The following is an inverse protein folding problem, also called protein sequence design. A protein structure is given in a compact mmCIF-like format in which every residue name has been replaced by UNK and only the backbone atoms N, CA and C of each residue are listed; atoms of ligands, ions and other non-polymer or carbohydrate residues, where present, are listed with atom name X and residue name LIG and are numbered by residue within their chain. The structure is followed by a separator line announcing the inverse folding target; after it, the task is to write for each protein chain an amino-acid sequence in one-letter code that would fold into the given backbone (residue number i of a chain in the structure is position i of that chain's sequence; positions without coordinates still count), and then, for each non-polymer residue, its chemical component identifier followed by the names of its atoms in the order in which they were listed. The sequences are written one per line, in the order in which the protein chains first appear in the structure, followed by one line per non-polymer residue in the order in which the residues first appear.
data_IF_708480546293
#
_entry.id   IF_708480546293
#
_cell.length_a   1.000
_cell.length_b   1.000
_cell.length_c   1.000
_cell.angle_alpha   90.00
_cell.angle_beta   90.00
_cell.angle_gamma   90.00
#
_symmetry.space_group_name_H-M   'P 1'
#
loop_
_entity.id
_entity.type
_entity.pdbx_description
1 polymer ?
#
# COMPACT_ATOMS: atom_id res chain seq x y z
N UNK A 1 19.30 31.00 3.45
CA UNK A 1 19.51 30.07 2.48
C UNK A 1 20.26 28.90 2.33
N UNK A 2 21.05 28.56 3.59
CA UNK A 2 22.21 27.65 4.06
C UNK A 2 20.87 26.22 4.43
N UNK A 3 19.35 26.67 4.95
CA UNK A 3 19.02 25.53 5.84
C UNK A 3 18.36 24.42 4.41
N UNK A 4 17.95 24.74 3.48
CA UNK A 4 17.06 24.04 2.52
C UNK A 4 18.01 23.44 1.28
N UNK A 5 19.40 23.79 1.67
CA UNK A 5 20.11 23.67 0.03
C UNK A 5 21.33 22.80 1.03
N UNK A 6 21.55 21.71 0.51
CA UNK A 6 20.78 20.66 -0.84
C UNK A 6 19.88 20.01 -0.85
N UNK A 7 19.25 19.71 0.74
CA UNK A 7 18.59 18.35 0.88
C UNK A 7 16.75 18.73 0.57
N UNK A 8 16.45 19.82 0.11
CA UNK A 8 15.32 20.45 0.19
C UNK A 8 15.21 20.33 -1.53
N UNK A 9 16.40 20.51 -2.32
CA UNK A 9 16.32 20.59 -3.03
C UNK A 9 16.51 18.65 -4.01
N UNK A 10 16.78 18.03 -3.44
CA UNK A 10 16.84 16.27 -3.39
C UNK A 10 15.11 16.04 -3.35
N UNK A 11 14.68 16.32 -2.48
CA UNK A 11 13.27 16.20 -2.12
C UNK A 11 12.56 16.58 -3.27
N UNK A 12 12.32 18.27 -3.77
CA UNK A 12 11.81 18.37 -4.78
C UNK A 12 12.09 17.81 -5.84
N UNK A 13 12.75 17.74 -6.38
CA UNK A 13 13.23 16.51 -7.08
C UNK A 13 12.96 14.95 -7.32
N UNK A 14 12.84 13.87 -6.22
CA UNK A 14 12.46 12.94 -5.84
C UNK A 14 10.80 12.98 -5.77
N UNK A 15 10.45 14.02 -5.24
CA UNK A 15 8.64 14.44 -5.53
C UNK A 15 8.62 14.77 -6.98
N UNK A 16 8.83 15.74 -8.02
CA UNK A 16 8.57 16.16 -9.03
C UNK A 16 8.64 14.76 -10.07
N UNK A 17 9.12 14.06 -9.64
CA UNK A 17 10.38 12.87 -10.80
C UNK A 17 9.08 11.62 -10.42
N UNK A 18 8.45 11.49 -8.88
CA UNK A 18 7.22 10.28 -8.42
C UNK A 18 6.25 11.17 -9.57
N UNK A 19 5.81 11.81 -8.88
CA UNK A 19 4.75 13.15 -9.45
C UNK A 19 4.52 13.32 -10.90
N UNK A 20 5.34 13.22 -12.28
CA UNK A 20 5.67 13.03 -12.87
C UNK A 20 5.16 11.71 -13.50
N UNK A 21 5.88 10.74 -12.71
CA UNK A 21 5.95 9.06 -13.43
C UNK A 21 4.72 8.42 -13.12
N UNK A 22 4.04 8.93 -11.76
CA UNK A 22 2.33 8.25 -11.18
C UNK A 22 1.68 8.85 -11.93
N UNK A 23 1.24 10.60 -12.24
CA UNK A 23 0.11 11.26 -12.74
C UNK A 23 0.38 11.74 -14.26
N UNK A 24 1.35 11.94 -14.61
CA UNK A 24 1.92 11.82 -16.17
C UNK A 24 1.64 11.49 -16.99
N UNK A 25 2.77 9.75 -16.74
CA UNK A 25 2.87 8.57 -17.12
C UNK A 25 1.86 7.74 -16.74
N UNK A 26 1.05 7.83 -15.72
CA UNK A 26 0.78 6.52 -15.30
C UNK A 26 1.14 5.35 -15.16
N UNK A 27 2.70 5.55 -14.50
CA UNK A 27 3.48 4.07 -14.33
C UNK A 27 3.03 3.23 -12.93
N UNK A 28 2.90 2.37 -13.10
CA UNK A 28 2.68 1.55 -11.85
C UNK A 28 3.52 2.51 -10.50
N UNK A 29 2.86 2.89 -9.13
CA UNK A 29 3.82 3.45 -7.98
C UNK A 29 4.36 2.82 -7.63
N UNK A 30 4.84 1.47 -7.77
CA UNK A 30 6.12 0.74 -7.51
C UNK A 30 7.29 1.41 -8.39
N UNK A 31 7.16 1.07 -9.91
CA UNK A 31 7.91 2.14 -10.61
C UNK A 31 8.27 3.40 -10.54
N UNK A 32 7.47 4.23 -10.04
CA UNK A 32 7.69 5.49 -10.19
C UNK A 32 8.54 5.99 -8.78
N UNK A 33 8.55 5.11 -7.70
CA UNK A 33 8.73 5.22 -6.36
C UNK A 33 10.00 4.85 -6.63
N UNK A 34 10.51 3.87 -7.41
CA UNK A 34 12.08 3.03 -7.78
C UNK A 34 12.43 4.22 -8.40
N UNK A 35 11.74 4.87 -9.53
CA UNK A 35 11.97 5.87 -10.68
C UNK A 35 13.03 6.98 -9.70
N UNK A 36 11.57 7.39 -9.17
CA UNK A 36 12.20 8.81 -8.23
C UNK A 36 13.52 8.61 -7.00
N UNK A 37 13.89 7.40 -6.65
CA UNK A 37 14.67 7.19 -5.59
C UNK A 37 15.86 7.41 -6.87
N UNK A 38 15.90 6.64 -7.59
CA UNK A 38 17.31 6.60 -8.93
C UNK A 38 17.55 7.94 -8.96
N UNK A 39 16.43 9.05 -9.55
CA UNK A 39 16.60 10.27 -10.25
C UNK A 39 17.08 11.28 -8.52
N UNK A 40 17.08 10.77 -7.17
CA UNK A 40 17.74 11.65 -5.82
C UNK A 40 18.73 10.81 -5.76
N UNK A 41 19.14 9.83 -6.38
CA UNK A 41 20.55 9.15 -5.98
C UNK A 41 21.96 10.10 -6.94
N UNK A 42 21.20 10.18 -8.31
CA UNK A 42 21.86 10.61 -9.34
C UNK A 42 22.22 12.18 -9.11
N UNK A 43 20.68 12.72 -8.26
CA UNK A 43 20.45 14.19 -8.14
C UNK A 43 22.07 14.30 -7.10
N UNK A 44 22.53 13.21 -5.63
CA UNK A 44 23.10 13.39 -4.75
C UNK A 44 24.30 12.65 -4.80
N UNK A 45 24.90 12.83 -6.62
CA UNK A 45 26.17 12.50 -6.82
C UNK A 45 26.38 10.82 -6.69
N UNK A 46 25.40 9.82 -6.41
CA UNK A 46 25.84 8.47 -5.98
C UNK A 46 25.13 8.14 -7.38
N UNK A 47 25.82 7.35 -8.66
CA UNK A 47 25.62 7.07 -9.62
C UNK A 47 24.42 6.01 -9.82
N UNK A 48 24.45 4.75 -9.40
CA UNK A 48 23.75 3.77 -9.05
C UNK A 48 23.82 2.70 -7.55
N UNK A 49 22.94 3.36 -7.03
CA UNK A 49 23.07 2.64 -5.65
C UNK A 49 22.13 1.38 -5.28
N UNK A 50 22.83 0.34 -5.84
CA UNK A 50 21.92 -1.13 -5.68
C UNK A 50 22.54 -1.09 -4.90
N UNK A 51 23.56 -1.30 -3.97
CA UNK A 51 23.40 -1.68 -2.51
C UNK A 51 22.05 -1.39 -1.46
N UNK A 52 21.86 0.14 -1.65
CA UNK A 52 21.11 0.65 -0.94
C UNK A 52 19.20 0.31 -1.62
N UNK A 53 19.25 -0.08 -2.88
CA UNK A 53 18.17 -0.50 -3.49
C UNK A 53 17.93 -1.84 -2.65
N UNK A 54 18.87 -3.08 -2.35
CA UNK A 54 18.74 -4.57 -2.41
C UNK A 54 18.96 -4.12 -0.46
N UNK A 55 19.76 -3.43 0.32
CA UNK A 55 19.44 -3.14 1.90
C UNK A 55 18.04 -2.69 2.17
N UNK A 56 17.57 -1.49 1.20
CA UNK A 56 16.47 -0.65 1.64
C UNK A 56 15.15 -1.74 1.20
N UNK A 57 15.12 -2.34 0.13
CA UNK A 57 14.56 -3.63 0.11
C UNK A 57 14.34 -4.89 1.24
N UNK A 58 15.27 -5.28 1.45
CA UNK A 58 15.89 -6.00 2.87
C UNK A 58 15.11 -5.70 3.71
N UNK A 59 15.00 -4.17 4.21
CA UNK A 59 15.08 -3.67 5.07
C UNK A 59 12.97 -4.21 5.37
N UNK A 60 12.43 -3.50 4.40
CA UNK A 60 10.92 -3.92 4.48
C UNK A 60 10.77 -5.49 4.31
N UNK A 61 11.46 -6.56 3.88
CA UNK A 61 11.07 -7.90 3.65
C UNK A 61 10.42 -8.90 4.70
N UNK A 62 10.75 -8.30 6.26
CA UNK A 62 9.24 -8.99 7.03
C UNK A 62 7.91 -8.23 6.78
N UNK A 63 7.79 -7.30 6.76
CA UNK A 63 6.67 -6.64 6.72
C UNK A 63 5.68 -6.89 5.50
N UNK A 64 6.87 -7.18 4.39
CA UNK A 64 6.12 -7.73 2.79
C UNK A 64 5.70 -8.94 2.54
N UNK A 65 6.21 -9.76 3.38
CA UNK A 65 5.75 -11.24 3.68
C UNK A 65 4.53 -11.04 4.72
N UNK A 66 4.40 -10.72 5.61
CA UNK A 66 3.42 -10.39 6.21
C UNK A 66 2.06 -10.02 5.43
N UNK A 67 1.97 -8.85 4.52
CA UNK A 67 1.14 -8.60 4.20
C UNK A 67 0.78 -9.64 3.03
N UNK A 68 1.91 -10.11 2.28
CA UNK A 68 2.05 -11.27 1.20
C UNK A 68 1.25 -12.42 2.28
N UNK A 69 1.68 -12.84 3.16
CA UNK A 69 0.80 -14.01 3.69
C UNK A 69 -0.62 -13.61 4.11
N UNK A 70 -0.85 -12.36 4.96
CA UNK A 70 -2.01 -11.79 4.51
C UNK A 70 -2.88 -12.20 3.95
N UNK A 71 -2.78 -11.70 2.44
CA UNK A 71 -3.38 -11.52 1.61
C UNK A 71 -4.06 -12.70 0.85
N UNK A 72 -2.98 -13.79 0.98
CA UNK A 72 -3.32 -14.88 0.42
C UNK A 72 -4.12 -15.45 1.48
N UNK A 73 -4.20 -14.98 2.84
CA UNK A 73 -4.92 -16.08 3.64
C UNK A 73 -6.77 -15.29 3.53
N UNK A 74 -6.64 -14.06 3.16
CA UNK A 74 -7.85 -13.34 2.58
C UNK A 74 -8.25 -13.97 1.48
N UNK A 75 -7.54 -14.33 0.56
CA UNK A 75 -8.24 -15.05 -0.71
C UNK A 75 -8.65 -16.20 -0.57
N UNK A 76 -8.07 -17.02 0.21
CA UNK A 76 -8.75 -18.19 0.61
C UNK A 76 -9.93 -18.39 1.04
N UNK A 77 -10.14 -17.14 2.33
CA UNK A 77 -10.57 -17.04 2.87
C UNK A 77 -12.38 -16.46 1.98
N UNK A 78 -12.22 -15.43 0.92
CA UNK A 78 -13.15 -15.30 -0.07
C UNK A 78 -13.28 -16.23 -0.72
N UNK A 79 -12.49 -17.21 -1.24
CA UNK A 79 -12.84 -18.30 -2.35
C UNK A 79 -13.52 -19.35 -1.63
N UNK A 80 -13.22 -19.67 -0.05
CA UNK A 80 -14.48 -20.18 0.31
C UNK A 80 -15.97 -19.98 0.92
N UNK A 81 -16.28 -18.30 0.46
CA UNK A 81 -17.55 -18.07 0.70
C UNK A 81 -17.66 -17.61 2.20
N UNK A 82 -16.34 -17.97 3.26
CA UNK A 82 -16.95 -17.55 4.53
C UNK A 82 -17.25 -16.28 4.44
N UNK A 83 -16.98 -15.55 4.17
CA UNK A 83 -17.19 -13.49 4.30
C UNK A 83 -18.58 -13.49 3.68
N UNK A 84 -19.33 -14.05 2.88
CA UNK A 84 -20.81 -14.29 2.21
C UNK A 84 -21.82 -15.08 3.08
N UNK A 85 -21.09 -16.31 3.77
CA UNK A 85 -22.15 -16.84 4.61
C UNK A 85 -21.72 -16.05 5.52
N UNK A 86 -21.10 -15.07 6.30
CA UNK A 86 -21.18 -14.67 7.89
C UNK A 86 -22.03 -13.07 7.57
N UNK A 87 -22.13 -12.67 6.39
CA UNK A 87 -22.95 -11.92 5.80
C UNK A 87 -24.42 -12.00 5.82
N UNK A 88 -24.45 -13.45 5.38
CA UNK A 88 -26.23 -13.86 5.29
C UNK A 88 -26.54 -14.17 6.29
N UNK A 89 -25.46 -14.82 7.42
CA UNK A 89 -25.82 -14.76 8.74
C UNK A 89 -26.30 -13.65 9.72
N UNK A 90 -25.42 -12.48 9.39
CA UNK A 90 -25.58 -11.20 10.05
C UNK A 90 -26.80 -10.48 9.57
N UNK A 91 -27.30 -10.58 8.26
CA UNK A 91 -28.47 -9.97 7.63
C UNK A 91 -29.69 -10.56 8.54
N UNK A 92 -29.83 -12.39 8.39
CA UNK A 92 -30.40 -13.23 8.62
C UNK A 92 -31.34 -12.61 10.20
N UNK A 93 -30.09 -12.40 11.32
CA UNK A 93 -29.92 -11.82 12.33
C UNK A 93 -30.45 -10.92 13.18
N UNK A 94 -29.95 -9.95 12.06
CA UNK A 94 -30.02 -8.68 12.52
C UNK A 94 -31.22 -7.49 11.47
N UNK A 95 -31.75 -8.33 10.83
CA UNK A 95 -33.12 -7.67 9.67
C UNK A 95 -33.93 -7.21 10.61
N UNK A 96 -34.29 -6.80 11.86
CA UNK A 96 -35.43 -6.24 12.50
C UNK A 96 -34.48 -4.96 12.92
N UNK A 97 -33.31 -4.70 13.00
CA UNK A 97 -32.62 -3.40 13.90
C UNK A 97 -31.71 -3.12 12.68
N UNK A 98 -31.89 -1.98 11.78
CA UNK A 98 -31.06 -1.56 10.54
C UNK A 98 -29.53 -1.09 11.21
N UNK A 99 -29.87 -0.11 12.23
CA UNK A 99 -28.22 0.16 12.94
C UNK A 99 -27.35 -1.20 13.36
N UNK A 100 -27.70 -1.91 13.70
CA UNK A 100 -26.83 -3.32 14.15
C UNK A 100 -26.47 -3.60 12.88
N UNK A 101 -27.57 -3.55 11.77
CA UNK A 101 -27.55 -4.45 10.87
C UNK A 101 -26.18 -4.09 9.99
N UNK A 102 -26.13 -2.50 9.61
CA UNK A 102 -25.06 -1.58 9.21
C UNK A 102 -23.59 -1.56 9.51
N UNK A 103 -24.13 -1.53 10.91
CA UNK A 103 -22.21 -1.52 12.14
C UNK A 103 -21.57 -3.02 11.58
N UNK A 104 -22.71 -4.53 11.79
CA UNK A 104 -22.16 -5.32 11.28
C UNK A 104 -21.55 -5.55 9.71
N UNK A 105 -21.94 -5.38 9.21
CA UNK A 105 -21.76 -5.57 7.73
C UNK A 105 -20.45 -4.42 7.22
N UNK A 106 -20.44 -3.32 7.74
CA UNK A 106 -19.12 -2.30 8.09
C UNK A 106 -18.11 -3.67 8.27
N UNK A 107 -18.16 -3.89 9.70
CA UNK A 107 -16.96 -4.75 9.90
C UNK A 107 -16.23 -6.07 9.28
N UNK A 108 -17.05 -6.77 8.50
CA UNK A 108 -17.32 -7.49 7.69
C UNK A 108 -16.52 -7.26 6.26
N UNK A 109 -17.03 -6.22 5.92
CA UNK A 109 -16.15 -5.31 4.84
C UNK A 109 -15.60 -5.15 4.61
N UNK A 110 -14.99 -4.59 6.39
CA UNK A 110 -13.52 -3.53 6.03
C UNK A 110 -12.43 -4.65 6.47
N UNK A 111 -13.03 -6.08 6.84
CA UNK A 111 -11.93 -7.02 7.85
C UNK A 111 -10.95 -7.45 6.63
N UNK A 112 -11.12 -7.51 5.54
CA UNK A 112 -10.35 -7.47 4.06
C UNK A 112 -9.20 -6.67 4.14
N UNK A 113 -9.61 -5.06 3.99
CA UNK A 113 -9.38 -4.43 3.78
C UNK A 113 -8.15 -4.02 4.87
N UNK A 114 -8.40 -4.28 5.95
CA UNK A 114 -7.30 -3.92 7.19
C UNK A 114 -6.55 -4.96 7.13
N UNK A 115 -6.49 -6.46 7.25
CA UNK A 115 -5.90 -7.27 7.18
C UNK A 115 -4.59 -7.22 5.92
N UNK A 116 -5.29 -6.68 4.86
CA UNK A 116 -4.43 -6.51 3.42
C UNK A 116 -3.51 -5.54 3.02
N UNK A 117 -4.16 -4.50 4.00
CA UNK A 117 -3.51 -3.21 3.95
C UNK A 117 -3.62 -2.24 2.47
N UNK A 118 -4.63 -2.94 1.75
CA UNK A 118 -4.99 -2.31 0.12
C UNK A 118 -6.61 -2.21 0.84
N UNK A 119 -6.03 -0.22 0.33
CA UNK A 119 -7.48 0.78 0.41
C UNK A 119 -7.46 0.78 -0.74
N UNK A 120 -7.39 -0.26 -1.56
CA UNK A 120 -8.15 -0.07 -3.15
C UNK A 120 -10.00 -0.52 -3.05
#
# INVERSE_FOLDING_TARGET
MEWFWPEGFYTIVMVGSFVLGAFALKLPIAIALSGAAVVGALAGGEWFPLRHFVEGMFGYLDTILIIASAMIFMKSVQKTGLLESLAAWVIRRFRRKPLLLSVGLIFIIMAPGMITGSST
#
